data_IF_249821258839
#
_entry.id   IF_249821258839
#
_cell.length_a   1.000
_cell.length_b   1.000
_cell.length_c   1.000
_cell.angle_alpha   90.00
_cell.angle_beta   90.00
_cell.angle_gamma   90.00
#
_symmetry.space_group_name_H-M   'P 1'
#
loop_
_entity.id
_entity.type
_entity.pdbx_description
1 polymer ?
#
# COMPACT_ATOMS: atom_id res chain seq x y z
N UNK A 1 20.14 12.26 -11.43
CA UNK A 1 18.63 12.47 -12.06
C UNK A 1 17.38 11.89 -11.29
N UNK A 2 16.48 12.55 -10.75
CA UNK A 2 15.49 12.31 -9.84
C UNK A 2 14.37 12.16 -10.76
N UNK A 3 14.05 10.95 -11.38
CA UNK A 3 12.76 10.48 -12.13
C UNK A 3 11.98 10.54 -11.25
N UNK A 4 10.63 11.79 -11.11
CA UNK A 4 9.72 12.49 -10.22
C UNK A 4 8.52 11.68 -10.91
N UNK A 5 7.82 10.45 -10.30
CA UNK A 5 6.22 9.97 -11.24
C UNK A 5 5.57 10.64 -10.72
N UNK A 6 4.88 12.16 -11.58
CA UNK A 6 3.68 12.77 -11.35
C UNK A 6 2.24 12.29 -11.72
N UNK A 7 2.13 10.68 -11.69
CA UNK A 7 0.74 10.80 -11.75
C UNK A 7 0.07 10.49 -10.90
N UNK A 8 -0.63 11.06 -10.06
CA UNK A 8 -1.55 10.93 -9.12
C UNK A 8 -2.02 9.37 -9.88
N UNK A 9 -1.71 8.07 -8.68
CA UNK A 9 -2.60 6.60 -8.45
C UNK A 9 -2.94 7.02 -7.51
N UNK A 10 -4.41 6.84 -7.59
CA UNK A 10 -5.18 6.39 -6.73
C UNK A 10 -5.13 5.50 -5.28
N UNK A 11 -3.95 5.12 -5.40
CA UNK A 11 -3.42 4.13 -4.27
C UNK A 11 -2.08 4.75 -3.56
N UNK A 12 -2.13 4.87 -2.18
CA UNK A 12 -0.48 5.41 -1.48
C UNK A 12 0.68 4.01 -1.78
N UNK A 13 0.28 2.94 -2.12
CA UNK A 13 1.57 1.99 -1.61
C UNK A 13 1.11 1.25 -2.86
N UNK A 14 1.96 0.53 -3.65
CA UNK A 14 1.67 -0.64 -4.65
C UNK A 14 2.16 -1.88 -3.52
N UNK A 15 1.00 -2.68 -3.67
CA UNK A 15 1.38 -3.86 -3.11
C UNK A 15 0.28 -5.22 -3.53
N UNK A 16 1.42 -6.62 -3.80
CA UNK A 16 0.54 -7.93 -3.93
C UNK A 16 -0.31 -8.28 -2.82
N UNK A 17 -1.56 -7.78 -2.37
CA UNK A 17 -2.12 -8.06 -1.29
C UNK A 17 -2.45 -9.92 -1.78
N UNK A 18 -2.21 -10.24 -2.95
CA UNK A 18 -2.81 -11.88 -2.79
C UNK A 18 -1.81 -12.91 -2.25
N UNK A 19 -1.19 -12.31 -1.81
CA UNK A 19 0.48 -12.85 -0.94
C UNK A 19 0.16 -12.74 0.43
N UNK A 20 -0.08 -13.52 1.42
CA UNK A 20 0.35 -12.83 2.62
C UNK A 20 0.99 -13.79 3.41
N UNK A 21 1.86 -13.52 4.55
CA UNK A 21 2.49 -14.64 5.08
C UNK A 21 1.96 -15.47 6.13
N UNK A 22 2.71 -16.01 7.29
CA UNK A 22 1.88 -16.97 8.43
C UNK A 22 1.07 -16.40 9.28
N UNK A 23 1.25 -15.07 9.07
CA UNK A 23 1.09 -13.92 10.37
C UNK A 23 -0.65 -13.30 9.54
N UNK A 24 -0.46 -13.24 8.37
CA UNK A 24 -1.57 -13.03 7.59
C UNK A 24 -1.50 -11.39 6.87
N UNK A 25 -0.28 -10.84 6.96
CA UNK A 25 0.15 -9.64 6.53
C UNK A 25 1.01 -9.57 5.24
N UNK A 26 0.43 -8.76 4.71
CA UNK A 26 0.99 -8.33 3.22
C UNK A 26 2.20 -7.59 3.50
N UNK A 27 3.25 -7.99 2.77
CA UNK A 27 4.30 -7.28 2.44
C UNK A 27 4.69 -6.15 1.05
N UNK A 28 5.62 -5.41 1.70
CA UNK A 28 5.13 -4.16 0.16
C UNK A 28 6.72 -3.72 0.30
N UNK A 29 7.23 -3.45 -0.47
CA UNK A 29 8.81 -2.79 -0.26
C UNK A 29 8.42 -0.74 -0.27
N UNK A 30 9.10 -0.04 0.54
CA UNK A 30 9.16 1.28 0.54
C UNK A 30 9.42 2.21 -0.92
N UNK A 31 9.74 1.65 -1.69
CA UNK A 31 10.04 2.24 -3.15
C UNK A 31 8.78 2.21 -3.61
N UNK A 32 7.99 0.96 -3.45
CA UNK A 32 6.44 1.08 -4.01
C UNK A 32 5.67 2.25 -3.57
N UNK A 33 5.92 3.12 -2.49
CA UNK A 33 5.02 3.68 -1.95
C UNK A 33 5.23 5.76 -2.75
N UNK A 34 3.91 6.18 -2.88
CA UNK A 34 3.85 7.50 -3.03
C UNK A 34 4.88 8.23 -2.89
N UNK A 35 5.70 9.14 -3.55
CA UNK A 35 6.44 10.09 -3.01
C UNK A 35 5.65 11.23 -1.85
N UNK A 36 6.75 11.24 -0.72
CA UNK A 36 6.29 12.20 0.36
C UNK A 36 5.19 11.56 0.97
N UNK A 37 4.50 9.87 1.30
CA UNK A 37 4.29 9.28 1.89
C UNK A 37 4.62 9.05 3.32
N UNK A 38 4.30 9.37 4.20
CA UNK A 38 4.66 9.18 5.66
C UNK A 38 3.92 7.72 5.81
N UNK A 39 4.97 6.69 6.05
CA UNK A 39 5.13 5.27 6.69
C UNK A 39 4.85 5.67 8.65
N UNK A 40 3.94 5.39 8.85
CA UNK A 40 4.33 5.16 10.21
C UNK A 40 3.33 4.10 10.86
N UNK A 41 3.80 3.17 11.79
CA UNK A 41 3.02 1.93 12.48
C UNK A 41 1.65 2.89 13.10
N UNK A 42 0.27 2.06 11.96
CA UNK A 42 -0.79 2.32 13.24
C UNK A 42 -1.55 3.41 12.03
N UNK A 43 -0.60 3.84 10.71
CA UNK A 43 -1.26 4.64 9.94
C UNK A 43 -2.04 3.35 8.71
N UNK A 44 -3.92 4.20 8.59
CA UNK A 44 -4.38 3.79 7.53
C UNK A 44 -3.55 4.12 5.89
N UNK A 45 -3.70 3.53 5.03
CA UNK A 45 -3.36 3.86 3.66
C UNK A 45 -4.37 3.16 2.82
N UNK A 46 -4.37 4.02 1.28
CA UNK A 46 -5.34 3.06 0.14
C UNK A 46 -3.80 2.65 -0.44
N UNK A 47 -4.27 0.69 -0.68
CA UNK A 47 -3.09 -0.08 -1.46
C UNK A 47 -3.71 -0.11 -3.04
N UNK A 48 -2.86 -0.26 -3.70
CA UNK A 48 -3.34 -0.81 -5.01
C UNK A 48 -2.39 -2.42 -5.48
N UNK A 49 -3.38 -2.80 -6.38
CA UNK A 49 -2.51 -4.40 -6.84
C UNK A 49 -2.34 -4.16 -8.32
N UNK A 50 -2.32 -5.08 -8.86
CA UNK A 50 -2.10 -5.61 -9.96
C UNK A 50 -2.59 -5.81 -10.62
N UNK A 51 -4.25 -5.77 -9.94
CA UNK A 51 -5.64 -5.60 -10.67
C UNK A 51 -6.05 -4.61 -11.11
N UNK A 52 -5.63 -3.51 -10.38
CA UNK A 52 -5.74 -2.05 -10.34
C UNK A 52 -7.18 -2.09 -9.01
N UNK A 53 -7.04 -2.82 -8.32
CA UNK A 53 -8.23 -3.04 -7.60
C UNK A 53 -7.10 -2.57 -6.04
N UNK A 54 -8.32 -1.42 -5.84
CA UNK A 54 -8.12 -1.02 -4.33
C UNK A 54 -8.63 -1.63 -3.19
N UNK A 55 -7.56 -1.62 -1.98
CA UNK A 55 -8.08 -1.91 -0.50
C UNK A 55 -7.56 -0.90 0.69
N UNK A 56 -8.35 -0.94 1.58
CA UNK A 56 -7.32 -0.08 2.91
C UNK A 56 -6.82 -0.93 3.80
N UNK A 57 -5.47 -0.79 4.00
CA UNK A 57 -4.42 -1.46 4.89
C UNK A 57 -3.70 -0.24 6.40
N UNK A 58 -3.75 -1.29 6.94
CA UNK A 58 -3.05 -0.22 7.69
C UNK A 58 -1.15 -1.10 8.13
N UNK A 59 -0.69 -0.20 8.30
CA UNK A 59 1.06 -0.32 8.77
C UNK A 59 1.03 -1.02 9.98
N UNK A 60 1.50 -2.43 10.09
CA UNK A 60 1.63 -2.93 11.40
C UNK A 60 3.12 -2.73 11.54
N UNK A 61 4.05 -3.09 10.81
CA UNK A 61 5.47 -3.20 11.04
C UNK A 61 5.94 -2.49 9.70
N UNK A 62 6.86 -1.95 10.07
CA UNK A 62 7.93 -1.04 9.26
C UNK A 62 9.67 -1.71 9.25
N UNK A 63 10.02 -2.55 8.52
CA UNK A 63 11.43 -3.25 9.03
C UNK A 63 12.24 -3.50 7.81
N UNK A 64 13.54 -2.83 7.83
CA UNK A 64 14.65 -3.07 6.94
C UNK A 64 13.78 -2.65 5.34
N UNK A 65 13.27 -1.49 5.05
CA UNK A 65 12.84 -0.97 3.97
C UNK A 65 11.63 -1.66 3.18
N UNK A 66 11.23 -2.48 4.63
CA UNK A 66 10.43 -3.08 4.03
C UNK A 66 8.43 -2.73 4.68
N UNK A 67 7.30 -2.56 4.85
CA UNK A 67 6.39 -2.12 4.90
C UNK A 67 5.48 -3.47 5.28
N UNK A 68 4.70 -3.91 6.27
CA UNK A 68 3.78 -4.88 6.48
C UNK A 68 2.55 -4.58 6.95
N UNK A 69 1.37 -4.82 6.22
CA UNK A 69 0.42 -4.33 6.22
C UNK A 69 -0.89 -5.40 6.20
N UNK A 70 -1.75 -4.95 7.44
CA UNK A 70 -2.61 -5.58 7.04
C UNK A 70 -4.03 -5.07 6.22
N UNK A 71 -4.30 -5.90 5.52
CA UNK A 71 -5.38 -5.43 4.48
C UNK A 71 -6.67 -5.82 5.16
N UNK A 72 -7.40 -4.55 5.15
CA UNK A 72 -8.93 -4.66 5.76
C UNK A 72 -9.49 -5.63 4.35
N UNK A 73 -10.59 -6.53 4.76
CA UNK A 73 -11.68 -7.12 3.66
C UNK A 73 -12.47 -6.09 2.86
N UNK A 74 -12.81 -4.78 3.22
CA UNK A 74 -13.26 -3.98 2.65
C UNK A 74 -13.00 -3.46 1.90
N UNK A 75 -12.97 -3.69 0.51
CA UNK A 75 -12.99 -3.17 -1.30
C UNK A 75 -13.23 -1.56 -1.13
N UNK A 76 -11.64 -0.86 -1.50
CA UNK A 76 -12.15 0.97 -1.55
C UNK A 76 -12.66 0.08 -2.89
N UNK A 77 -13.77 0.85 -2.96
CA UNK A 77 -14.56 1.36 -4.46
C UNK A 77 -14.15 2.75 -4.73
N UNK A 78 -13.54 2.38 -5.49
CA UNK A 78 -13.47 4.04 -6.39
C UNK A 78 -14.66 4.98 -6.11
N UNK A 79 -14.45 6.22 -5.67
CA UNK A 79 -15.73 7.13 -6.17
C UNK A 79 -15.63 7.26 -7.52
N UNK A 80 -17.04 6.50 -7.99
CA UNK A 80 -17.37 6.78 -9.09
C UNK A 80 -17.06 8.29 -9.32
N UNK A 81 -16.67 8.83 -10.82
CA UNK A 81 -16.29 9.72 -11.36
C UNK A 81 -17.24 10.87 -11.98
#
# INVERSE_FOLDING_TARGET
>A
MSVSATHPTPWDLWVDYQRCDEEGLTHADVTHARDGLVLKIGSRLIVGNEDADLANAEIVRVQDGIVFLQIDSDRVTQPSK
#
